data_IF_279095762302
#
_entry.id   IF_279095762302
#
_cell.length_a   1.000
_cell.length_b   1.000
_cell.length_c   1.000
_cell.angle_alpha   90.00
_cell.angle_beta   90.00
_cell.angle_gamma   90.00
#
_symmetry.space_group_name_H-M   'P 1'
#
loop_
_entity.id
_entity.type
_entity.pdbx_description
1 polymer ?
#
# COMPACT_ATOMS: atom_id res chain seq x y z
N UNK A 1 5.47 -143.94 11.54
CA UNK A 1 5.18 -143.40 12.87
C UNK A 1 4.21 -144.00 13.45
N UNK A 2 4.09 -144.18 14.83
CA UNK A 2 2.91 -144.95 15.22
C UNK A 2 1.74 -143.91 14.91
N UNK A 3 0.40 -144.60 14.99
CA UNK A 3 -0.68 -143.37 15.00
C UNK A 3 -0.98 -142.22 15.93
N UNK A 4 -0.01 -142.70 17.18
CA UNK A 4 -0.07 -141.64 18.40
C UNK A 4 0.57 -140.32 17.94
N UNK A 5 1.95 -140.20 16.91
CA UNK A 5 2.67 -139.15 16.58
C UNK A 5 2.16 -138.15 15.55
N UNK A 6 1.13 -138.87 14.75
CA UNK A 6 0.73 -138.14 13.56
C UNK A 6 -0.22 -137.02 13.97
N UNK A 7 -1.23 -137.64 15.13
CA UNK A 7 -2.22 -137.12 16.33
C UNK A 7 -1.66 -136.12 16.87
N UNK A 8 -0.47 -136.05 17.08
CA UNK A 8 0.31 -134.94 18.16
C UNK A 8 0.72 -133.77 17.23
N UNK A 9 1.10 -134.41 16.08
CA UNK A 9 1.70 -133.19 14.59
C UNK A 9 0.78 -132.53 14.43
N UNK A 10 -0.51 -132.74 14.52
CA UNK A 10 -1.43 -132.37 13.64
C UNK A 10 -2.07 -131.24 14.87
N UNK A 11 -2.60 -131.34 16.17
CA UNK A 11 -3.04 -130.98 16.65
C UNK A 11 -1.71 -129.60 17.37
N UNK A 12 -0.70 -129.81 17.15
CA UNK A 12 0.52 -128.79 16.87
C UNK A 12 0.83 -127.68 15.99
N UNK A 13 -0.08 -127.81 14.99
CA UNK A 13 0.12 -127.50 13.46
C UNK A 13 -1.19 -127.13 13.74
N UNK A 14 -2.64 -127.01 14.02
CA UNK A 14 -3.70 -126.20 14.39
C UNK A 14 -3.04 -125.15 15.51
N UNK A 15 -2.84 -125.85 16.91
CA UNK A 15 -2.86 -124.38 17.67
C UNK A 15 -1.52 -123.64 16.98
N UNK A 16 -0.57 -123.65 16.50
CA UNK A 16 0.57 -122.80 16.02
C UNK A 16 -0.28 -122.54 14.52
N UNK A 17 -1.11 -122.47 13.60
CA UNK A 17 -1.99 -121.45 12.66
C UNK A 17 -3.14 -120.41 13.71
N UNK A 18 -3.41 -121.48 14.75
CA UNK A 18 -4.30 -120.66 15.76
C UNK A 18 -3.77 -119.34 16.53
N UNK A 19 -2.19 -119.60 16.60
CA UNK A 19 -1.59 -118.80 17.40
C UNK A 19 -0.93 -117.71 16.43
N UNK A 20 -0.55 -118.32 14.88
CA UNK A 20 -0.09 -116.92 13.87
C UNK A 20 -1.89 -116.43 13.51
N UNK A 21 -2.31 -116.80 13.27
CA UNK A 21 -4.23 -115.99 12.89
C UNK A 21 -4.40 -114.93 13.81
N UNK A 22 -4.35 -115.44 15.72
CA UNK A 22 -4.54 -114.90 16.46
C UNK A 22 -3.51 -113.31 16.85
N UNK A 23 -2.47 -113.58 16.40
CA UNK A 23 -1.24 -112.61 16.51
C UNK A 23 -1.55 -111.83 15.10
N UNK A 24 -1.97 -112.23 14.15
CA UNK A 24 -1.91 -111.17 13.26
C UNK A 24 -3.11 -110.68 13.36
N UNK A 25 -4.53 -111.12 13.08
CA UNK A 25 -5.50 -110.16 14.18
C UNK A 25 -4.96 -109.42 15.07
N UNK A 26 -4.45 -109.75 16.16
CA UNK A 26 -4.00 -109.10 17.03
C UNK A 26 -2.94 -107.38 16.72
N UNK A 27 -2.56 -107.44 15.82
CA UNK A 27 -1.27 -106.61 14.85
C UNK A 27 -1.90 -105.72 13.99
N UNK A 28 -3.57 -106.25 13.42
CA UNK A 28 -3.95 -105.48 12.48
C UNK A 28 -4.72 -104.84 13.31
N UNK A 29 -5.13 -105.12 14.80
CA UNK A 29 -6.13 -104.46 15.48
C UNK A 29 -5.61 -103.23 16.14
N UNK A 30 -4.41 -103.33 16.68
CA UNK A 30 -3.47 -102.22 16.47
C UNK A 30 -2.96 -101.20 15.96
N UNK A 31 -2.47 -101.88 14.59
CA UNK A 31 -2.48 -101.08 13.36
C UNK A 31 -3.74 -99.63 13.17
N UNK A 32 -4.63 -100.98 12.73
CA UNK A 32 -5.71 -99.95 12.87
C UNK A 32 -6.25 -99.09 14.05
N UNK A 33 -5.80 -99.61 14.87
CA UNK A 33 -5.86 -98.64 16.55
C UNK A 33 -5.03 -97.30 16.90
N UNK A 34 -3.82 -97.48 16.18
CA UNK A 34 -2.98 -96.27 16.09
C UNK A 34 -3.32 -95.67 15.11
N UNK A 35 -3.87 -95.56 13.56
CA UNK A 35 -4.21 -95.72 12.66
C UNK A 35 -5.40 -94.16 12.83
N UNK A 36 -6.44 -94.85 13.25
CA UNK A 36 -7.61 -94.51 14.16
C UNK A 36 -7.21 -93.29 15.39
N UNK A 37 -5.97 -93.63 15.91
CA UNK A 37 -5.49 -92.34 16.95
C UNK A 37 -4.63 -91.64 16.19
N UNK A 38 -3.87 -91.63 15.15
CA UNK A 38 -3.33 -90.58 14.43
C UNK A 38 -4.13 -89.81 13.29
N UNK A 39 -5.28 -90.43 12.93
CA UNK A 39 -5.99 -89.45 12.38
C UNK A 39 -7.11 -88.72 13.11
N UNK A 40 -7.13 -89.24 14.36
CA UNK A 40 -7.92 -88.10 15.69
C UNK A 40 -7.35 -87.11 15.55
N UNK A 41 -5.85 -87.24 16.06
CA UNK A 41 -5.06 -86.59 16.44
C UNK A 41 -4.84 -85.28 15.38
N UNK A 42 -4.80 -86.04 14.20
CA UNK A 42 -4.67 -84.76 13.03
C UNK A 42 -5.76 -83.91 12.72
N UNK A 43 -7.35 -84.67 12.91
CA UNK A 43 -8.66 -84.19 13.18
C UNK A 43 -8.63 -82.76 14.38
N UNK A 44 -8.45 -83.06 15.80
CA UNK A 44 -7.99 -82.36 16.63
C UNK A 44 -7.09 -81.02 16.31
N UNK A 45 -6.41 -81.66 15.70
CA UNK A 45 -5.09 -80.34 15.38
C UNK A 45 -5.55 -79.44 13.85
N UNK A 46 -6.12 -80.18 13.20
CA UNK A 46 -6.98 -79.38 12.20
C UNK A 46 -8.06 -78.48 12.34
N UNK A 47 -8.83 -79.04 14.26
CA UNK A 47 -9.73 -78.26 14.65
C UNK A 47 -9.60 -76.99 14.99
N UNK A 48 -8.11 -77.04 15.94
CA UNK A 48 -7.31 -76.06 17.03
C UNK A 48 -6.99 -75.55 16.07
N UNK A 49 -6.45 -75.52 14.60
CA UNK A 49 -6.13 -74.60 13.81
C UNK A 49 -6.92 -73.48 13.18
N UNK A 50 -7.91 -74.38 12.85
CA UNK A 50 -9.32 -73.65 12.40
C UNK A 50 -9.66 -72.45 13.26
N UNK A 51 -9.77 -73.40 14.35
CA UNK A 51 -10.19 -71.90 15.48
C UNK A 51 -9.23 -71.13 15.47
N UNK A 52 -8.33 -71.42 15.98
CA UNK A 52 -7.09 -70.16 16.23
C UNK A 52 -6.95 -68.99 14.76
N UNK A 53 -6.93 -69.20 13.63
CA UNK A 53 -7.28 -68.80 12.28
C UNK A 53 -8.81 -67.89 12.37
N UNK A 54 -9.78 -68.66 12.51
CA UNK A 54 -10.65 -67.95 13.46
C UNK A 54 -11.17 -66.74 13.90
N UNK A 55 -10.27 -66.69 15.46
CA UNK A 55 -10.12 -65.93 15.80
C UNK A 55 -8.83 -64.89 15.80
N UNK A 56 -7.91 -65.37 15.39
CA UNK A 56 -7.31 -64.50 14.96
C UNK A 56 -7.77 -63.33 13.73
N UNK A 57 -8.38 -63.89 12.82
CA UNK A 57 -9.16 -63.12 11.79
C UNK A 57 -10.11 -62.37 12.89
N UNK A 58 -11.17 -62.55 13.89
CA UNK A 58 -11.80 -61.80 14.32
C UNK A 58 -10.85 -60.66 14.93
N UNK A 59 -10.05 -61.07 15.78
CA UNK A 59 -8.90 -59.84 15.97
C UNK A 59 -8.19 -58.68 15.37
N UNK A 60 -8.19 -59.38 13.75
CA UNK A 60 -7.48 -58.40 12.90
C UNK A 60 -8.50 -57.56 12.38
N UNK A 61 -10.06 -58.23 12.19
CA UNK A 61 -10.95 -57.34 11.78
C UNK A 61 -11.15 -56.43 13.19
N UNK A 62 -11.30 -56.90 14.12
CA UNK A 62 -11.49 -55.34 15.38
C UNK A 62 -10.49 -54.58 15.62
N UNK A 63 -9.21 -55.11 15.13
CA UNK A 63 -7.95 -54.45 15.26
C UNK A 63 -7.78 -53.11 13.96
N UNK A 64 -8.47 -53.54 12.81
CA UNK A 64 -9.03 -52.74 11.95
C UNK A 64 -10.53 -51.50 11.93
N UNK A 65 -11.13 -52.10 12.29
CA UNK A 65 -12.18 -51.30 12.87
C UNK A 65 -11.86 -50.38 14.25
N UNK A 66 -11.17 -50.54 14.54
CA UNK A 66 -10.36 -49.67 16.10
C UNK A 66 -9.64 -48.78 15.39
N UNK A 67 -8.84 -49.02 14.42
CA UNK A 67 -7.47 -47.80 13.42
C UNK A 67 -8.29 -46.96 13.20
N UNK A 68 -9.78 -47.59 12.01
CA UNK A 68 -10.70 -46.83 10.98
C UNK A 68 -11.31 -45.81 11.92
N UNK A 69 -11.96 -46.12 13.43
CA UNK A 69 -12.88 -45.32 13.95
C UNK A 69 -11.24 -44.17 14.21
N UNK A 70 -10.27 -44.32 15.22
CA UNK A 70 -9.22 -43.79 15.47
C UNK A 70 -8.80 -42.54 14.28
N UNK A 71 -9.12 -43.22 13.04
CA UNK A 71 -8.69 -42.06 11.76
C UNK A 71 -9.74 -41.23 11.39
N UNK A 72 -11.16 -41.73 11.58
CA UNK A 72 -12.47 -41.26 11.49
C UNK A 72 -12.37 -40.01 12.38
N UNK A 73 -12.47 -40.31 13.75
CA UNK A 73 -12.27 -38.86 15.10
C UNK A 73 -11.43 -38.36 14.81
N UNK A 74 -10.23 -38.57 14.21
CA UNK A 74 -8.77 -37.82 14.22
C UNK A 74 -9.65 -36.60 13.05
N UNK A 75 -9.95 -37.02 11.34
CA UNK A 75 -10.33 -36.02 10.34
C UNK A 75 -11.30 -35.88 10.75
N UNK A 76 -12.15 -36.24 11.75
CA UNK A 76 -13.26 -35.42 12.22
C UNK A 76 -13.28 -34.25 13.24
N UNK A 77 -11.97 -34.57 13.72
CA UNK A 77 -11.61 -33.13 15.17
C UNK A 77 -10.74 -32.30 13.77
N UNK A 78 -10.34 -33.02 13.32
CA UNK A 78 -9.49 -31.78 11.94
C UNK A 78 -10.60 -30.63 11.09
N UNK A 79 -11.48 -31.05 10.76
CA UNK A 79 -13.01 -30.71 10.17
C UNK A 79 -13.05 -29.43 11.33
N UNK A 80 -13.64 -30.11 12.57
CA UNK A 80 -14.52 -29.74 13.00
C UNK A 80 -12.89 -28.27 13.61
N UNK A 81 -12.28 -28.18 14.09
CA UNK A 81 -10.79 -27.24 14.28
C UNK A 81 -11.15 -26.51 12.56
N UNK A 82 -10.89 -26.61 11.87
CA UNK A 82 -11.03 -25.92 10.60
C UNK A 82 -12.31 -25.52 10.64
N UNK A 83 -13.62 -25.76 11.05
CA UNK A 83 -14.49 -24.91 10.82
C UNK A 83 -14.65 -24.25 11.94
N UNK A 84 -14.36 -24.25 12.98
CA UNK A 84 -14.40 -23.12 13.79
C UNK A 84 -13.36 -22.24 13.66
N UNK A 85 -12.40 -22.54 13.03
CA UNK A 85 -11.30 -21.59 12.51
C UNK A 85 -12.43 -20.33 11.34
N UNK A 86 -12.64 -20.82 10.41
CA UNK A 86 -13.05 -20.55 9.56
C UNK A 86 -14.90 -19.65 9.80
N UNK A 87 -15.36 -19.65 11.20
CA UNK A 87 -16.75 -19.39 11.48
C UNK A 87 -16.25 -18.20 12.89
N UNK A 88 -14.80 -18.37 13.26
CA UNK A 88 -14.33 -17.29 13.90
C UNK A 88 -13.80 -16.11 13.17
N UNK A 89 -13.70 -16.65 11.78
CA UNK A 89 -12.67 -15.74 10.71
C UNK A 89 -14.10 -14.91 10.08
N UNK A 90 -15.48 -15.35 9.86
CA UNK A 90 -16.89 -14.76 9.19
C UNK A 90 -16.95 -13.18 10.41
N UNK A 91 -17.20 -14.32 11.27
CA UNK A 91 -17.73 -13.68 12.71
C UNK A 91 -16.77 -12.11 12.87
N UNK A 92 -15.44 -12.12 12.68
CA UNK A 92 -14.70 -11.17 12.81
C UNK A 92 -14.73 -10.28 11.27
N UNK A 93 -14.96 -10.67 10.19
CA UNK A 93 -15.79 -9.56 8.93
C UNK A 93 -16.76 -8.95 9.43
N UNK A 94 -17.73 -9.87 9.58
CA UNK A 94 -19.10 -9.32 10.08
C UNK A 94 -19.13 -8.34 10.96
N UNK A 95 -18.27 -8.51 12.14
CA UNK A 95 -18.10 -7.47 13.25
C UNK A 95 -17.90 -6.02 12.41
N UNK A 96 -16.63 -6.38 11.20
CA UNK A 96 -15.44 -5.35 11.00
C UNK A 96 -16.85 -4.97 10.01
N UNK A 97 -17.60 -5.48 9.08
CA UNK A 97 -18.68 -4.84 8.37
C UNK A 97 -19.64 -4.18 8.83
N UNK A 98 -20.24 -4.27 9.36
CA UNK A 98 -20.93 -3.92 10.85
C UNK A 98 -20.29 -2.27 11.13
N UNK A 99 -19.04 -2.50 11.81
CA UNK A 99 -18.24 -1.17 12.26
C UNK A 99 -18.42 -0.08 10.91
N UNK A 100 -17.96 -0.78 9.53
CA UNK A 100 -18.06 0.10 8.27
C UNK A 100 -19.53 0.86 7.80
N UNK A 101 -20.43 -0.38 7.99
CA UNK A 101 -21.86 -0.09 7.80
C UNK A 101 -22.21 1.20 8.65
N UNK A 102 -22.38 1.47 10.19
CA UNK A 102 -22.52 2.26 11.29
C UNK A 102 -21.53 3.73 10.97
N UNK A 103 -19.96 3.45 10.44
CA UNK A 103 -19.51 4.81 9.75
C UNK A 103 -20.03 5.23 8.39
N UNK A 104 -20.49 4.67 7.48
CA UNK A 104 -21.35 5.07 6.42
C UNK A 104 -22.50 5.54 6.62
N UNK A 105 -23.10 5.08 7.35
CA UNK A 105 -24.56 5.28 7.82
C UNK A 105 -24.37 7.32 8.67
N UNK A 106 -22.76 7.45 9.49
CA UNK A 106 -22.62 8.37 10.32
C UNK A 106 -22.10 9.70 9.12
N UNK A 107 -21.55 9.08 8.15
CA UNK A 107 -21.32 10.02 6.77
C UNK A 107 -22.41 10.56 6.40
N UNK A 108 -23.08 9.48 6.40
CA UNK A 108 -24.35 10.08 5.10
C UNK A 108 -25.58 11.20 5.50
N UNK A 109 -25.35 10.64 7.05
CA UNK A 109 -26.16 11.85 7.98
C UNK A 109 -25.93 12.93 8.10
N UNK A 110 -23.99 13.08 8.34
CA UNK A 110 -23.51 14.53 7.95
C UNK A 110 -23.33 14.95 6.77
N UNK A 111 -23.27 14.31 5.39
CA UNK A 111 -23.68 15.14 5.02
C UNK A 111 -25.06 15.19 3.95
N UNK A 112 -25.95 15.00 4.60
CA UNK A 112 -27.21 15.19 4.40
C UNK A 112 -27.76 16.46 5.37
N UNK A 113 -27.40 16.77 6.33
CA UNK A 113 -27.25 17.36 7.28
C UNK A 113 -26.58 18.85 6.51
N UNK A 114 -25.35 18.66 6.08
CA UNK A 114 -24.96 19.70 5.31
C UNK A 114 -25.07 20.35 4.03
N UNK A 115 -25.69 19.40 3.36
CA UNK A 115 -26.51 19.88 2.16
C UNK A 115 -27.72 20.23 2.09
N UNK A 116 -28.75 19.91 3.63
CA UNK A 116 -30.14 20.94 4.35
C UNK A 116 -29.41 22.27 4.56
N UNK A 117 -28.31 22.39 5.35
CA UNK A 117 -27.93 23.38 5.37
C UNK A 117 -27.31 24.47 4.60
N UNK A 118 -26.88 24.22 3.06
CA UNK A 118 -26.24 24.70 2.58
C UNK A 118 -27.71 25.27 1.71
N UNK A 119 -28.43 24.38 1.33
CA UNK A 119 -29.92 25.41 0.60
C UNK A 119 -30.58 25.92 1.30
N UNK A 120 -30.56 25.36 2.95
CA UNK A 120 -31.37 27.19 3.45
C UNK A 120 -30.43 28.42 3.52
N UNK A 121 -29.36 28.13 3.12
CA UNK A 121 -28.38 29.04 3.19
C UNK A 121 -28.00 30.30 1.89
N UNK A 122 -28.66 28.93 0.60
CA UNK A 122 -28.24 29.33 -0.73
C UNK A 122 -30.13 30.27 -1.05
N UNK A 123 -30.78 29.60 -0.52
CA UNK A 123 -32.20 30.47 0.01
C UNK A 123 -31.84 32.04 0.35
N UNK A 124 -31.71 31.60 1.98
CA UNK A 124 -31.10 33.20 2.58
C UNK A 124 -30.32 34.06 1.34
N UNK A 125 -29.35 33.42 0.88
CA UNK A 125 -28.18 34.79 0.15
C UNK A 125 -29.90 35.23 -1.13
N UNK A 126 -30.19 33.93 -1.75
CA UNK A 126 -31.31 34.47 -2.57
C UNK A 126 -31.82 35.81 -2.83
N UNK A 127 -32.53 35.17 -1.24
CA UNK A 127 -33.59 36.40 -0.80
C UNK A 127 -32.95 38.07 -0.07
N UNK A 128 -32.12 37.91 -0.04
CA UNK A 128 -31.43 38.75 0.41
C UNK A 128 -30.19 39.97 -0.81
N UNK A 129 -30.55 39.13 -1.81
CA UNK A 129 -29.73 39.52 -2.95
C UNK A 129 -30.92 40.39 -3.75
N UNK A 130 -32.06 39.77 -3.71
CA UNK A 130 -33.41 40.18 -4.29
C UNK A 130 -33.49 41.64 -3.57
N UNK A 131 -33.44 41.41 -2.15
CA UNK A 131 -33.84 42.70 -1.20
C UNK A 131 -33.03 43.95 -1.61
N UNK A 132 -31.90 43.32 -1.63
CA UNK A 132 -30.30 44.34 -2.06
C UNK A 132 -30.62 45.07 -3.26
N UNK A 133 -31.21 43.99 -4.17
CA UNK A 133 -31.75 44.88 -5.47
C UNK A 133 -32.82 46.04 -5.35
N UNK A 134 -34.10 45.76 -4.97
CA UNK A 134 -35.23 46.47 -4.64
C UNK A 134 -34.39 47.62 -3.61
N UNK A 135 -33.50 47.64 -2.68
CA UNK A 135 -32.93 48.93 -2.28
C UNK A 135 -32.23 49.72 -2.69
N UNK A 136 -31.14 48.77 -3.95
CA UNK A 136 -30.50 49.69 -5.18
C UNK A 136 -31.11 50.53 -5.61
N UNK A 137 -32.72 49.98 -6.27
CA UNK A 137 -33.27 50.75 -7.21
C UNK A 137 -34.01 51.50 -6.58
N UNK A 138 -34.54 51.48 -5.44
CA UNK A 138 -35.43 52.59 -4.56
C UNK A 138 -34.23 53.63 -4.49
N UNK A 139 -33.21 53.48 -3.91
CA UNK A 139 -31.94 54.29 -3.64
C UNK A 139 -31.88 54.75 -5.34
N UNK A 140 -31.67 54.76 -5.83
CA UNK A 140 -31.64 55.29 -7.44
C UNK A 140 -32.64 56.12 -7.79
N UNK A 141 -33.79 55.48 -6.97
CA UNK A 141 -35.06 56.26 -7.40
C UNK A 141 -34.93 57.52 -6.48
N UNK A 142 -34.49 57.53 -5.51
CA UNK A 142 -34.73 58.90 -4.53
C UNK A 142 -33.51 59.77 -4.99
N UNK A 143 -32.43 59.07 -5.70
CA UNK A 143 -31.31 59.83 -5.75
C UNK A 143 -31.79 60.76 -7.37
N UNK A 144 -32.94 60.09 -8.31
CA UNK A 144 -33.01 61.06 -9.39
C UNK A 144 -34.33 62.01 -8.50
N UNK A 145 -34.74 62.00 -7.45
CA UNK A 145 -36.36 62.80 -7.37
C UNK A 145 -35.25 64.02 -6.20
N UNK A 146 -34.57 63.46 -5.27
CA UNK A 146 -33.41 64.16 -4.47
C UNK A 146 -32.50 65.00 -5.09
N UNK A 147 -32.28 64.97 -6.14
CA UNK A 147 -31.23 65.72 -7.12
C UNK A 147 -32.21 66.66 -8.14
N UNK A 148 -33.37 66.28 -8.20
CA UNK A 148 -34.52 66.98 -9.15
C UNK A 148 -33.32 66.75 -10.74
N UNK A 149 -32.42 66.19 -11.08
CA UNK A 149 -31.63 65.93 -11.81
C UNK A 149 -32.46 64.84 -12.86
N UNK A 150 -32.57 64.70 -14.04
CA UNK A 150 -32.36 63.74 -14.89
C UNK A 150 -31.29 62.66 -15.05
N UNK A 151 -31.12 61.37 -15.39
CA UNK A 151 -30.38 60.37 -15.52
C UNK A 151 -29.04 61.22 -16.45
N UNK A 152 -29.81 62.04 -17.34
CA UNK A 152 -28.82 62.28 -18.30
C UNK A 152 -27.66 63.29 -17.66
N UNK A 153 -28.31 64.33 -16.89
CA UNK A 153 -27.34 65.40 -16.18
C UNK A 153 -26.66 65.47 -15.02
N UNK A 154 -27.03 63.86 -14.57
CA UNK A 154 -26.47 63.37 -13.38
C UNK A 154 -25.01 62.60 -13.86
N UNK A 155 -25.09 61.89 -14.62
CA UNK A 155 -23.93 61.53 -15.80
C UNK A 155 -23.26 62.29 -16.21
N UNK A 156 -23.66 63.46 -16.40
CA UNK A 156 -23.02 65.23 -17.14
C UNK A 156 -22.45 65.70 -16.03
N UNK A 157 -23.15 65.66 -14.83
CA UNK A 157 -22.24 66.24 -13.85
C UNK A 157 -21.11 65.25 -13.00
N UNK A 158 -21.57 63.95 -13.07
CA UNK A 158 -20.55 62.97 -12.69
C UNK A 158 -19.09 63.27 -13.92
N UNK A 159 -19.34 63.16 -15.12
CA UNK A 159 -18.51 63.06 -15.64
C UNK A 159 -17.51 64.72 -15.72
N UNK A 160 -18.23 66.21 -15.46
CA UNK A 160 -17.61 67.15 -15.39
C UNK A 160 -16.59 66.96 -13.86
N UNK A 161 -16.85 66.36 -13.13
CA UNK A 161 -16.13 66.41 -11.82
C UNK A 161 -14.75 65.24 -11.79
N UNK A 162 -15.21 64.13 -12.79
CA UNK A 162 -14.08 63.02 -12.91
C UNK A 162 -13.32 64.00 -13.93
N UNK A 163 -13.61 65.17 -15.01
CA UNK A 163 -12.87 65.71 -15.85
C UNK A 163 -11.56 66.73 -14.83
N UNK A 164 -12.57 67.51 -13.98
CA UNK A 164 -11.72 68.11 -12.71
C UNK A 164 -10.79 67.27 -12.00
N UNK A 165 -10.61 66.20 -11.66
CA UNK A 165 -10.05 65.52 -10.89
C UNK A 165 -8.59 65.48 -11.38
N UNK A 166 -9.13 64.50 -12.57
CA UNK A 166 -7.98 64.20 -14.16
C UNK A 166 -7.14 65.17 -14.51
N UNK A 167 -7.75 66.36 -14.52
CA UNK A 167 -6.71 67.72 -14.82
C UNK A 167 -6.10 68.09 -13.60
N UNK A 168 -6.19 67.85 -12.34
CA UNK A 168 -5.47 67.94 -11.24
C UNK A 168 -4.12 67.14 -10.97
N UNK A 169 -5.13 65.87 -11.16
CA UNK A 169 -3.82 64.79 -11.36
C UNK A 169 -2.69 65.15 -12.20
N UNK A 170 -2.91 65.27 -13.34
CA UNK A 170 -2.42 65.50 -14.68
C UNK A 170 -0.93 66.33 -14.52
N UNK A 171 -1.85 67.62 -13.77
CA UNK A 171 -0.94 68.79 -14.01
C UNK A 171 0.39 68.32 -12.62
N UNK A 172 -0.39 67.74 -11.76
CA UNK A 172 0.73 67.46 -10.49
C UNK A 172 1.95 66.50 -11.05
N UNK A 173 1.59 65.46 -11.75
CA UNK A 173 2.15 64.44 -12.86
C UNK A 173 3.31 65.27 -13.58
N UNK A 174 2.37 66.71 -14.39
CA UNK A 174 3.49 67.29 -15.11
C UNK A 174 4.51 68.06 -14.73
N UNK A 175 4.09 68.89 -13.70
CA UNK A 175 5.18 69.44 -12.80
C UNK A 175 6.06 68.69 -12.12
N UNK A 176 6.14 67.33 -11.71
CA UNK A 176 6.89 66.25 -10.97
C UNK A 176 7.70 66.17 -12.42
N UNK A 177 7.13 65.92 -13.30
CA UNK A 177 8.25 65.31 -14.46
C UNK A 177 9.37 66.49 -15.05
N UNK A 178 8.48 67.88 -14.58
CA UNK A 178 9.32 68.89 -15.20
C UNK A 178 10.53 69.09 -14.10
N UNK A 179 10.06 68.84 -12.47
CA UNK A 179 11.23 69.10 -11.84
C UNK A 179 12.49 68.22 -11.51
N UNK A 180 12.09 66.75 -12.40
CA UNK A 180 12.90 66.02 -12.56
C UNK A 180 13.77 66.18 -13.86
N UNK A 181 13.60 66.45 -14.99
CA UNK A 181 13.93 66.82 -15.81
C UNK A 181 15.01 67.77 -15.73
N UNK A 182 14.83 68.76 -14.92
CA UNK A 182 15.61 70.26 -14.68
C UNK A 182 16.87 69.50 -13.95
N UNK A 183 16.19 68.74 -12.83
CA UNK A 183 17.80 68.08 -12.43
C UNK A 183 18.54 67.58 -12.80
N UNK A 184 17.65 66.67 -13.45
CA UNK A 184 19.03 65.67 -14.53
C UNK A 184 19.76 66.42 -15.54
N UNK A 185 19.09 67.59 -16.32
CA UNK A 185 19.72 68.50 -16.77
C UNK A 185 20.87 69.24 -16.16
N UNK A 186 20.39 69.58 -14.77
CA UNK A 186 21.59 70.28 -14.66
C UNK A 186 22.74 68.76 -13.62
N UNK A 187 22.49 67.73 -13.68
CA UNK A 187 23.52 66.83 -13.32
C UNK A 187 24.69 66.50 -14.71
N UNK A 188 23.38 66.92 -15.55
CA UNK A 188 24.52 66.60 -17.05
C UNK A 188 25.19 67.68 -17.27
N UNK A 189 24.36 68.64 -17.31
CA UNK A 189 25.44 69.90 -17.58
C UNK A 189 26.81 70.36 -16.61
N UNK A 190 27.03 69.47 -15.27
CA UNK A 190 27.86 69.87 -14.45
C UNK A 190 29.20 68.47 -14.62
N UNK A 191 28.22 67.45 -15.32
CA UNK A 191 29.01 66.00 -15.36
C UNK A 191 30.41 66.57 -17.25
N UNK A 192 29.24 67.54 -17.94
CA UNK A 192 30.16 67.76 -18.97
C UNK A 192 31.06 68.68 -18.52
N UNK A 193 30.98 70.21 -17.61
CA UNK A 193 31.67 70.81 -17.27
C UNK A 193 33.15 70.38 -16.95
N UNK A 194 32.81 69.24 -16.07
CA UNK A 194 33.90 68.50 -15.09
C UNK A 194 34.62 68.03 -16.33
N UNK A 195 33.96 66.89 -16.97
CA UNK A 195 34.63 66.12 -18.42
C UNK A 195 35.93 67.59 -19.08
N UNK A 196 34.72 68.47 -19.46
CA UNK A 196 35.89 69.48 -20.21
C UNK A 196 37.21 70.40 -19.44
N UNK A 197 36.37 70.70 -17.87
CA UNK A 197 37.64 70.88 -17.19
C UNK A 197 39.02 69.80 -16.95
N UNK A 198 38.68 68.42 -17.27
CA UNK A 198 39.91 67.63 -16.99
C UNK A 198 40.40 67.35 -18.08
N UNK A 199 39.84 67.46 -18.86
CA UNK A 199 40.80 67.66 -21.09
C UNK A 199 41.39 68.58 -20.73
N UNK A 200 41.19 70.26 -20.73
CA UNK A 200 42.12 71.20 -20.45
C UNK A 200 42.95 71.14 -18.96
N UNK A 201 43.02 70.53 -18.17
CA UNK A 201 43.63 71.00 -16.69
C UNK A 201 44.98 70.46 -17.02
N UNK A 202 45.49 69.31 -17.59
CA UNK A 202 46.93 69.06 -18.11
C UNK A 202 47.49 69.85 -18.71
N UNK A 203 46.86 70.51 -19.96
CA UNK A 203 47.51 71.55 -20.82
C UNK A 203 48.26 72.70 -19.87
N UNK A 204 46.98 73.27 -19.67
CA UNK A 204 47.37 74.60 -19.04
C UNK A 204 48.26 74.55 -17.66
N UNK A 205 48.26 73.57 -16.90
CA UNK A 205 49.21 73.57 -15.91
C UNK A 205 51.04 73.47 -15.99
N UNK A 206 50.63 72.75 -17.53
CA UNK A 206 52.45 72.28 -18.13
C UNK A 206 52.14 73.47 -18.64
N UNK A 207 51.33 74.41 -19.11
CA UNK A 207 51.72 75.51 -19.86
C UNK A 207 52.00 76.50 -18.60
N UNK A 208 51.39 76.96 -17.43
CA UNK A 208 51.61 77.42 -16.70
C UNK A 208 53.10 77.46 -15.77
N UNK A 209 53.15 76.26 -15.23
CA UNK A 209 54.60 75.49 -14.66
C UNK A 209 55.32 74.99 -15.08
N UNK A 210 55.77 75.10 -16.42
CA UNK A 210 57.26 74.82 -17.60
C UNK A 210 58.19 76.45 -17.40
N UNK A 211 59.20 76.65 -17.52
CA UNK A 211 60.06 77.54 -17.83
C UNK A 211 61.24 77.43 -18.47
N UNK A 212 60.56 77.73 -20.08
CA UNK A 212 61.86 77.54 -20.95
C UNK A 212 63.12 78.76 -20.63
N UNK A 213 64.23 78.25 -20.15
CA UNK A 213 65.36 79.29 -20.39
C UNK A 213 66.52 78.42 -21.28
N UNK A 214 66.31 79.45 -22.50
CA UNK A 214 67.50 79.45 -23.85
C UNK A 214 69.21 79.21 -23.25
N UNK A 215 69.68 78.26 -23.53
CA UNK A 215 71.02 77.98 -23.03
C UNK A 215 71.90 78.88 -24.55
N UNK A 216 72.77 79.85 -24.70
CA UNK A 216 73.40 80.41 -25.25
C UNK A 216 74.96 80.09 -26.40
N UNK A 217 75.16 79.07 -25.49
CA UNK A 217 76.22 77.96 -25.96
C UNK A 217 75.92 76.52 -26.38
N UNK A 218 76.60 75.62 -27.03
CA UNK A 218 76.54 74.23 -26.84
C UNK A 218 77.71 73.72 -25.86
N UNK A 219 78.41 74.93 -25.91
CA UNK A 219 79.69 74.21 -24.45
C UNK A 219 78.67 73.90 -22.83
N UNK A 220 77.80 75.04 -23.03
CA UNK A 220 77.02 74.73 -21.76
C UNK A 220 76.21 73.82 -21.94
N UNK A 221 75.77 73.36 -22.49
CA UNK A 221 74.43 72.07 -22.89
C UNK A 221 74.74 71.01 -22.72
N UNK A 222 76.52 70.74 -23.32
CA UNK A 222 77.07 69.92 -23.12
C UNK A 222 78.02 69.28 -21.33
N UNK A 223 77.67 70.23 -20.55
CA UNK A 223 78.58 70.19 -19.38
C UNK A 223 76.96 69.98 -18.80
N UNK A 224 75.82 70.34 -18.34
CA UNK A 224 74.64 70.12 -17.98
C UNK A 224 73.89 68.92 -18.41
N UNK A 225 74.17 68.23 -19.76
CA UNK A 225 73.21 67.61 -20.64
C UNK A 225 74.35 66.07 -20.14
N UNK A 226 75.76 66.41 -19.86
CA UNK A 226 76.72 65.04 -20.29
C UNK A 226 77.26 64.60 -21.37
N UNK A 227 78.16 63.96 -21.64
CA UNK A 227 78.56 63.72 -22.78
C UNK A 227 78.07 62.49 -23.52
N UNK A 228 76.66 62.24 -22.80
CA UNK A 228 76.07 60.75 -23.44
C UNK A 228 74.68 61.17 -23.45
N UNK A 229 74.00 62.19 -23.69
CA UNK A 229 73.25 62.85 -23.78
C UNK A 229 71.80 61.99 -23.52
N UNK A 230 71.56 62.50 -22.31
CA UNK A 230 70.00 62.76 -21.72
C UNK A 230 69.74 63.97 -20.68
#
# INVERSE_FOLDING_TARGET
MTPGQTIFVAVLCVLVAGLTVTLVKLLDYLRRKDAESEARRILDQAKLEADNIRREADLEIKEKDIQQRAQREAEFQKIRDELYQKERALAKREDELDAQTEQLRKQERIVETTQRKLTDRLEEVGRRKEELQKLLDMQRQVLHEVSGLSREEAAKRLMDLLEMQLQQETGALILRYEQRLQEMCREKSREILLTAIQRYAAAHTAETTTSTVDIPNDEMKGRIIGREGR
#
